data_IF_031791895692
#
_entry.id   IF_031791895692
#
_cell.length_a   1.000
_cell.length_b   1.000
_cell.length_c   1.000
_cell.angle_alpha   90.00
_cell.angle_beta   90.00
_cell.angle_gamma   90.00
#
_symmetry.space_group_name_H-M   'P 1'
#
loop_
_entity.id
_entity.type
_entity.pdbx_description
1 polymer ?
#
# COMPACT_ATOMS: atom_id res chain seq x y z
N UNK A 1 1.08 -6.53 -4.25
CA UNK A 1 1.69 -5.36 -4.58
C UNK A 1 2.91 -4.65 -4.47
N UNK A 2 3.94 -4.37 -5.51
CA UNK A 2 5.14 -3.55 -4.82
C UNK A 2 4.92 -1.80 -5.54
N UNK A 3 5.41 -0.82 -4.84
CA UNK A 3 5.61 0.32 -5.34
C UNK A 3 6.65 0.74 -4.84
N UNK A 4 7.56 1.42 -6.00
CA UNK A 4 9.50 1.77 -5.68
C UNK A 4 9.13 3.48 -6.19
N UNK A 5 10.03 4.41 -5.17
CA UNK A 5 9.80 5.97 -5.45
C UNK A 5 10.61 6.46 -6.86
N UNK A 6 10.12 6.78 -7.46
CA UNK A 6 11.04 7.47 -8.33
C UNK A 6 12.04 7.85 -8.38
N UNK A 7 13.19 7.57 -8.84
CA UNK A 7 14.70 8.52 -8.37
C UNK A 7 15.25 8.09 -7.03
N UNK A 8 14.48 6.80 -6.22
CA UNK A 8 14.95 6.53 -4.97
C UNK A 8 15.24 4.67 -5.19
N UNK A 9 15.77 4.75 -3.64
CA UNK A 9 15.63 2.82 -2.71
C UNK A 9 14.39 2.88 -2.27
N UNK A 10 13.10 3.80 -2.07
CA UNK A 10 12.43 3.56 -1.21
C UNK A 10 11.60 2.41 -2.01
N UNK A 11 10.40 1.50 -1.33
CA UNK A 11 9.74 1.43 -1.26
C UNK A 11 8.82 0.14 -0.69
N UNK A 12 8.06 -0.19 -0.89
CA UNK A 12 6.34 -0.36 -0.21
C UNK A 12 5.92 -1.80 -0.83
N UNK A 13 6.05 -2.92 -0.38
CA UNK A 13 5.09 -4.12 -0.94
C UNK A 13 4.03 -4.03 -0.07
N UNK A 14 3.08 -4.56 -0.67
CA UNK A 14 1.63 -5.30 0.48
C UNK A 14 1.51 -6.47 -0.17
N UNK A 15 1.49 -7.15 0.26
CA UNK A 15 1.30 -9.07 0.02
C UNK A 15 0.27 -9.74 0.68
N UNK A 16 -1.29 -9.73 0.31
CA UNK A 16 -1.76 -10.57 0.04
C UNK A 16 -1.46 -12.34 0.41
N UNK A 17 -1.28 -12.39 1.92
CA UNK A 17 -0.75 -14.22 1.85
C UNK A 17 -1.59 -15.46 2.60
N UNK A 18 -2.58 -14.68 3.14
CA UNK A 18 -3.40 -15.94 3.31
C UNK A 18 -5.13 -15.49 3.79
N UNK A 19 -6.21 -15.63 3.51
CA UNK A 19 -7.52 -15.68 4.09
C UNK A 19 -7.14 -16.01 5.55
N UNK A 20 -7.82 -15.51 6.55
CA UNK A 20 -7.46 -15.72 8.01
C UNK A 20 -9.82 -15.72 8.23
N UNK A 21 -10.29 -16.64 7.89
CA UNK A 21 -11.58 -17.33 8.53
C UNK A 21 -12.16 -17.03 9.49
N UNK A 22 -11.30 -16.91 10.78
CA UNK A 22 -11.51 -16.52 12.13
C UNK A 22 -11.93 -15.38 12.30
N UNK A 23 -10.96 -14.50 11.64
CA UNK A 23 -11.33 -13.09 12.26
C UNK A 23 -11.87 -11.76 10.49
N UNK A 24 -12.18 -12.94 9.65
CA UNK A 24 -12.72 -12.40 8.13
C UNK A 24 -11.60 -11.06 7.52
N UNK A 25 -10.53 -11.47 7.73
CA UNK A 25 -9.26 -10.81 7.26
C UNK A 25 -8.38 -11.22 6.88
N UNK A 26 -8.01 -10.66 5.54
CA UNK A 26 -6.28 -11.08 4.74
C UNK A 26 -5.51 -10.67 5.83
N UNK A 27 -4.61 -12.05 6.35
CA UNK A 27 -2.98 -11.59 6.23
C UNK A 27 -2.31 -10.84 5.50
N UNK A 28 -1.81 -9.73 5.48
CA UNK A 28 -0.33 -8.67 5.09
C UNK A 28 0.81 -9.10 5.32
N UNK A 29 1.56 -9.61 4.19
CA UNK A 29 2.77 -8.94 4.24
C UNK A 29 3.54 -7.91 3.94
N UNK A 30 3.42 -6.67 4.91
CA UNK A 30 4.30 -5.59 4.23
C UNK A 30 5.65 -5.84 4.30
N UNK A 31 6.54 -4.84 3.82
CA UNK A 31 7.92 -4.63 3.47
C UNK A 31 8.21 -3.81 3.07
N UNK A 32 8.65 -2.69 4.16
CA UNK A 32 9.24 -1.11 3.29
C UNK A 32 10.26 -1.44 3.84
N UNK A 33 11.42 -0.84 2.52
CA UNK A 33 12.55 -0.64 2.19
C UNK A 33 12.80 1.13 2.05
N UNK A 34 14.13 1.66 2.78
CA UNK A 34 14.47 2.91 3.08
C UNK A 34 16.12 3.02 2.86
N UNK A 35 17.07 3.03 1.69
CA UNK A 35 18.39 2.42 1.28
C UNK A 35 18.91 1.25 1.80
N UNK A 36 19.50 1.21 2.98
CA UNK A 36 19.75 0.01 3.84
C UNK A 36 19.08 -0.24 5.00
N UNK A 37 17.57 0.25 5.41
CA UNK A 37 16.92 0.20 6.26
C UNK A 37 15.84 -0.71 5.97
N UNK A 38 15.63 -1.62 6.50
CA UNK A 38 14.09 -2.52 6.34
C UNK A 38 13.74 -2.97 7.34
N UNK A 39 12.19 -2.77 6.81
CA UNK A 39 10.95 -3.52 8.07
C UNK A 39 9.89 -4.76 7.39
N UNK A 40 9.60 -5.03 8.24
CA UNK A 40 8.78 -6.17 7.66
C UNK A 40 7.34 -6.39 8.82
N UNK A 41 6.02 -6.41 8.29
CA UNK A 41 5.32 -6.80 8.92
C UNK A 41 4.62 -7.99 8.73
N UNK A 42 4.06 -8.87 9.52
CA UNK A 42 2.88 -9.99 8.67
C UNK A 42 1.59 -9.60 10.11
N UNK A 43 0.66 -9.48 9.49
CA UNK A 43 -0.79 -8.89 10.23
C UNK A 43 -1.87 -9.45 9.47
N UNK A 44 -2.96 -9.59 10.62
CA UNK A 44 -4.74 -9.77 9.60
C UNK A 44 -4.71 -7.97 9.71
N UNK A 45 -4.99 -7.58 8.83
CA UNK A 45 -4.72 -5.99 8.89
C UNK A 45 -6.29 -5.71 7.58
N UNK A 46 -6.49 -6.16 6.83
CA UNK A 46 -7.52 -5.85 5.71
C UNK A 46 -8.79 -6.89 5.71
N UNK A 47 -9.68 -6.68 5.78
CA UNK A 47 -11.16 -7.25 5.11
C UNK A 47 -10.67 -7.56 3.85
N UNK A 48 -11.48 -8.47 2.76
CA UNK A 48 -11.83 -8.26 1.44
C UNK A 48 -12.27 -7.62 0.73
N UNK A 49 -13.40 -7.45 1.14
CA UNK A 49 -13.72 -5.84 0.73
C UNK A 49 -12.65 -4.81 0.76
N UNK A 50 -12.00 -4.55 1.92
CA UNK A 50 -11.26 -2.87 2.20
C UNK A 50 -9.40 -3.23 1.22
N UNK A 51 -9.44 -4.47 1.18
CA UNK A 51 -8.32 -4.61 -0.01
C UNK A 51 -8.53 -4.59 -1.62
N UNK A 52 -9.88 -4.66 -2.20
CA UNK A 52 -10.32 -4.43 -3.07
C UNK A 52 -10.82 -3.04 -3.26
N UNK A 53 -11.12 -2.06 -2.20
CA UNK A 53 -11.40 -0.85 -2.10
C UNK A 53 -10.27 -0.05 -2.29
N UNK A 54 -9.27 -0.64 -1.49
CA UNK A 54 -7.47 -0.68 -1.75
C UNK A 54 -7.06 -0.46 -2.84
N UNK A 55 -7.33 -1.64 -3.62
CA UNK A 55 -6.90 -1.77 -5.34
C UNK A 55 -7.55 -0.93 -6.12
N UNK A 56 -8.94 -0.74 -5.80
CA UNK A 56 -9.78 0.26 -6.74
C UNK A 56 -9.43 1.78 -6.06
N UNK A 57 -9.14 2.14 -5.04
CA UNK A 57 -8.70 3.44 -5.10
C UNK A 57 -7.22 3.82 -5.14
N UNK A 58 -6.27 2.69 -5.52
CA UNK A 58 -5.18 2.79 -6.27
C UNK A 58 -5.23 3.33 -7.98
N UNK A 59 -6.25 2.29 -8.20
CA UNK A 59 -6.40 2.56 -9.68
C UNK A 59 -7.03 3.12 -10.27
N UNK A 60 -7.96 4.44 -8.98
CA UNK A 60 -8.37 5.77 -9.15
C UNK A 60 -7.95 7.22 -9.10
N UNK A 61 -7.18 7.12 -8.10
CA UNK A 61 -6.36 7.95 -8.27
C UNK A 61 -5.23 8.26 -9.25
N UNK A 62 -4.79 7.32 -9.69
CA UNK A 62 -3.63 7.33 -10.66
C UNK A 62 -4.71 7.32 -12.14
N UNK A 63 -6.03 7.09 -12.35
CA UNK A 63 -6.23 7.76 -13.51
C UNK A 63 -7.67 8.80 -13.71
N UNK A 64 -7.98 9.62 -12.45
CA UNK A 64 -8.48 10.54 -12.12
C UNK A 64 -7.75 11.99 -12.66
N UNK A 65 -7.96 12.53 -14.05
CA UNK A 65 -8.20 13.69 -14.05
C UNK A 65 -8.76 14.91 -14.09
N UNK A 66 -9.74 14.40 -13.23
CA UNK A 66 -11.19 15.44 -13.09
C UNK A 66 -10.81 16.03 -11.58
N UNK A 67 -10.13 15.30 -10.55
CA UNK A 67 -9.90 15.71 -9.48
C UNK A 67 -8.25 16.83 -9.33
N UNK A 68 -8.53 17.82 -8.53
CA UNK A 68 -7.95 19.17 -8.88
C UNK A 68 -6.55 18.87 -8.66
N UNK A 69 -5.72 19.37 -9.46
CA UNK A 69 -3.95 18.92 -9.04
C UNK A 69 -3.82 19.80 -7.74
N UNK A 70 -3.19 18.63 -6.60
CA UNK A 70 -2.60 18.79 -5.47
C UNK A 70 -3.43 18.51 -4.06
N UNK A 71 -5.03 17.99 -4.76
CA UNK A 71 -6.06 17.48 -3.95
C UNK A 71 -5.62 16.21 -3.32
N UNK A 72 -5.55 15.95 -1.78
CA UNK A 72 -5.01 14.98 -1.00
C UNK A 72 -6.29 13.62 -1.35
N UNK A 73 -6.20 12.78 -1.14
CA UNK A 73 -7.25 11.73 -0.77
C UNK A 73 -6.83 10.63 0.33
N UNK A 74 -7.36 9.62 1.13
CA UNK A 74 -6.80 8.79 1.83
C UNK A 74 -7.81 8.04 1.80
N UNK A 75 -7.45 6.68 2.26
CA UNK A 75 -8.01 5.17 2.74
C UNK A 75 -7.77 5.01 4.14
N UNK A 76 -8.81 4.78 5.13
CA UNK A 76 -8.69 4.10 6.50
C UNK A 76 -9.35 3.34 6.57
N UNK A 77 -8.73 1.78 7.47
CA UNK A 77 -9.36 0.51 7.42
C UNK A 77 -9.28 0.60 8.50
N UNK A 78 -10.56 -0.84 8.98
CA UNK A 78 -10.92 -0.93 9.83
C UNK A 78 -9.95 -1.40 11.36
N UNK A 79 -8.73 -1.91 10.67
CA UNK A 79 -7.45 -1.93 11.53
C UNK A 79 -6.59 -0.61 11.65
N UNK A 80 -5.72 -0.02 12.18
CA UNK A 80 -5.31 1.06 12.02
C UNK A 80 -3.92 1.06 11.46
N UNK A 81 -3.45 -0.53 11.64
CA UNK A 81 -2.35 -0.88 11.58
C UNK A 81 -1.57 -0.56 10.13
N UNK A 82 -2.82 -0.22 8.95
CA UNK A 82 -2.08 0.53 7.61
C UNK A 82 -3.05 1.50 7.89
N UNK A 83 -2.44 3.27 6.32
CA UNK A 83 -2.78 3.65 6.09
C UNK A 83 -2.52 4.56 5.16
N UNK A 84 -3.07 4.81 3.96
CA UNK A 84 -2.63 5.06 3.03
C UNK A 84 -3.46 6.93 2.42
N UNK A 85 -2.53 7.24 2.04
CA UNK A 85 -2.94 9.03 1.53
C UNK A 85 -2.11 8.97 0.34
N UNK A 86 -2.77 9.87 -0.37
CA UNK A 86 -2.07 10.30 -1.97
C UNK A 86 -2.98 11.33 -2.43
N UNK A 87 -2.20 11.89 -3.32
CA UNK A 87 -2.77 12.81 -4.53
C UNK A 87 -1.78 12.75 -6.03
N UNK A 88 -2.31 12.85 -7.13
CA UNK A 88 -2.29 13.34 -8.30
C UNK A 88 -1.16 14.47 -8.60
N UNK A 89 0.20 14.13 -9.02
CA UNK A 89 1.20 15.39 -9.53
C UNK A 89 0.50 15.42 -10.48
N UNK A 90 0.27 16.64 -11.09
CA UNK A 90 0.60 17.31 -12.76
C UNK A 90 1.54 16.97 -13.49
N UNK A 91 1.83 15.78 -14.60
CA UNK A 91 2.98 15.19 -14.90
C UNK A 91 2.75 14.03 -15.43
N UNK A 92 1.99 12.82 -14.26
CA UNK A 92 2.04 11.51 -14.53
C UNK A 92 2.12 10.72 -13.58
N UNK A 93 2.79 11.45 -12.49
CA UNK A 93 3.19 11.08 -11.11
C UNK A 93 1.91 10.88 -10.28
N UNK A 94 1.61 10.19 -9.35
CA UNK A 94 1.24 10.04 -8.57
C UNK A 94 2.33 10.20 -7.01
N UNK A 95 1.54 11.07 -6.03
CA UNK A 95 2.54 10.44 -4.44
C UNK A 95 1.74 9.81 -3.68
N UNK A 96 2.24 8.80 -2.64
CA UNK A 96 1.71 8.48 -1.82
C UNK A 96 2.13 8.54 -0.40
N UNK A 97 1.56 8.67 0.50
CA UNK A 97 2.11 7.86 2.10
C UNK A 97 1.46 7.26 2.09
N UNK A 98 2.35 5.95 3.06
CA UNK A 98 1.82 4.80 3.44
C UNK A 98 2.54 5.28 4.49
N UNK A 99 1.63 4.47 5.63
CA UNK A 99 1.89 4.72 7.20
C UNK A 99 1.83 3.03 7.81
N UNK A 100 2.75 1.88 8.25
CA UNK A 100 2.84 0.83 8.68
C UNK A 100 3.02 1.07 10.13
N UNK A 101 2.38 0.33 11.10
CA UNK A 101 2.11 0.49 12.67
C UNK A 101 2.92 -0.43 13.19
N UNK A 102 3.60 -0.55 14.06
CA UNK A 102 4.08 -1.79 14.86
C UNK A 102 5.15 -2.77 13.80
N UNK A 103 5.96 -2.26 12.95
CA UNK A 103 6.83 -3.38 11.98
C UNK A 103 7.75 -3.51 12.83
N UNK A 104 8.60 -4.44 12.36
CA UNK A 104 9.91 -4.89 13.02
C UNK A 104 11.34 -4.69 11.97
N UNK A 105 12.35 -3.88 12.73
CA UNK A 105 13.12 -3.95 12.04
C UNK A 105 14.17 -5.04 11.94
N UNK A 106 14.97 -4.33 10.81
CA UNK A 106 16.07 -5.77 10.32
C UNK A 106 17.00 -5.68 11.75
N UNK A 107 17.20 -4.74 11.94
CA UNK A 107 18.21 -4.68 13.38
C UNK A 107 17.68 -5.01 15.02
N UNK A 108 16.44 -5.52 14.85
CA UNK A 108 15.66 -5.90 15.84
C UNK A 108 14.86 -4.84 16.54
N UNK A 109 13.45 -5.04 17.37
CA UNK A 109 12.41 -3.87 17.70
C UNK A 109 11.44 -3.47 16.73
N UNK A 110 10.60 -2.98 17.07
CA UNK A 110 9.55 -2.78 16.61
C UNK A 110 9.08 -0.92 16.63
N UNK A 111 8.99 -0.90 15.09
CA UNK A 111 8.90 0.92 14.84
C UNK A 111 7.40 0.89 14.06
N UNK A 112 6.83 2.28 13.99
CA UNK A 112 5.90 2.78 13.58
C UNK A 112 6.42 3.56 12.10
N UNK A 113 6.52 3.15 10.78
CA UNK A 113 7.33 3.52 9.77
C UNK A 113 6.23 4.34 8.76
N UNK A 114 6.92 5.55 8.27
CA UNK A 114 5.88 6.50 7.62
C UNK A 114 6.72 7.23 6.47
N UNK A 115 6.13 6.23 5.50
CA UNK A 115 6.94 6.38 3.92
C UNK A 115 6.35 7.41 2.93
N UNK A 116 6.94 8.42 2.65
CA UNK A 116 6.54 8.87 1.49
C UNK A 116 7.00 8.40 -0.26
N UNK A 117 6.84 8.06 -1.31
CA UNK A 117 7.41 7.93 -2.17
C UNK A 117 6.06 8.41 -3.50
N UNK A 118 7.11 8.70 -4.47
CA UNK A 118 6.69 9.30 -5.55
C UNK A 118 6.49 8.02 -7.16
N UNK A 119 5.65 7.62 -7.71
CA UNK A 119 5.49 6.56 -8.62
C UNK A 119 4.70 7.62 -9.99
N UNK A 120 5.22 6.73 -10.75
CA UNK A 120 4.80 6.75 -12.01
C UNK A 120 2.85 6.17 -12.36
N UNK A 121 2.18 7.24 -12.74
CA UNK A 121 0.92 6.43 -12.96
C UNK A 121 0.68 4.92 -13.55
N UNK A 122 1.41 4.89 -14.44
CA UNK A 122 1.15 3.26 -14.77
C UNK A 122 1.82 2.10 -13.80
N UNK A 123 2.39 2.54 -13.16
CA UNK A 123 3.03 1.71 -12.34
C UNK A 123 2.42 1.86 -11.35
N UNK A 124 1.50 3.07 -10.30
CA UNK A 124 0.21 2.77 -9.50
C UNK A 124 -0.86 1.89 -9.90
N UNK A 125 -1.09 2.02 -11.28
CA UNK A 125 -2.19 0.97 -11.62
C UNK A 125 -1.70 -0.28 -12.00
N UNK A 126 -0.13 -0.73 -12.58
CA UNK A 126 -0.06 -1.86 -12.10
C UNK A 126 -0.12 -1.90 -10.89
N UNK A 127 0.24 -1.68 -9.89
CA UNK A 127 0.27 -2.86 -8.41
C UNK A 127 -1.11 -2.34 -8.30
N UNK A 128 -1.95 -1.28 -8.47
CA UNK A 128 -3.54 -2.27 -8.23
C UNK A 128 -3.91 -3.41 -8.74
N UNK A 129 -4.39 -3.72 -9.96
CA UNK A 129 -4.04 -4.69 -10.78
C UNK A 129 -3.62 -5.84 -10.42
N UNK A 130 -2.08 -5.74 -9.83
CA UNK A 130 -1.04 -6.70 -8.99
C UNK A 130 -1.95 -7.23 -7.49
N UNK A 131 -2.31 -6.31 -6.75
CA UNK A 131 -2.70 -6.56 -5.55
C UNK A 131 -4.15 -7.06 -5.94
N UNK A 132 -5.23 -6.72 -6.44
CA UNK A 132 -6.30 -7.14 -7.38
C UNK A 132 -5.87 -8.65 -7.14
N UNK A 133 -5.32 -8.97 -7.97
CA UNK A 133 -4.89 -10.32 -8.59
C UNK A 133 -4.89 -11.19 -7.71
N UNK A 134 -3.69 -10.94 -6.54
CA UNK A 134 -3.20 -11.60 -5.40
C UNK A 134 -4.25 -11.49 -4.32
N UNK A 135 -5.22 -10.92 -4.33
CA UNK A 135 -6.34 -11.17 -3.29
C UNK A 135 -7.34 -12.15 -4.15
N UNK A 136 -8.03 -12.48 -4.97
CA UNK A 136 -8.39 -13.13 -5.93
C UNK A 136 -8.08 -14.42 -5.95
N UNK A 137 -6.39 -14.73 -5.98
CA UNK A 137 -5.66 -15.46 -5.91
C UNK A 137 -5.47 -16.27 -4.53
N UNK A 138 -6.28 -15.69 -3.20
CA UNK A 138 -6.07 -16.39 -2.49
C UNK A 138 -7.46 -17.82 -1.94
N UNK A 139 -6.46 -18.50 -1.24
CA UNK A 139 -7.29 -20.13 -0.98
C UNK A 139 -8.39 -19.85 -0.14
N UNK A 140 -10.09 -20.00 -0.69
CA UNK A 140 -10.82 -19.80 0.22
C UNK A 140 -11.18 -21.05 1.30
#
# INVERSE_FOLDING_TARGET
MRLRDEGGDRSVELRPVADDSATDRIVVDAVVEDGVRRWTLADTCLTDDEARDLAAWLAGIADDATAAADEWTALTFSSPVITLSGHRIPGGTVELRIAVLRMVAAGGGTADVVVGLRAPQAAVVAAARDLLAEVDALPS
#
